data_IF_619900107986
#
_entry.id   IF_619900107986
#
_cell.length_a   1.000
_cell.length_b   1.000
_cell.length_c   1.000
_cell.angle_alpha   90.00
_cell.angle_beta   90.00
_cell.angle_gamma   90.00
#
_symmetry.space_group_name_H-M   'P 1'
#
loop_
_entity.id
_entity.type
_entity.pdbx_description
1 polymer ?
#
# COMPACT_ATOMS: atom_id res chain seq x y z
N UNK A 1 41.47 -53.98 -20.88
CA UNK A 1 40.06 -53.43 -20.89
C UNK A 1 40.76 -51.86 -20.42
N UNK A 2 40.63 -50.60 -20.94
CA UNK A 2 41.44 -49.35 -20.74
C UNK A 2 40.27 -48.77 -19.91
N UNK A 3 40.49 -48.64 -18.59
CA UNK A 3 39.76 -47.82 -17.83
C UNK A 3 39.82 -46.25 -18.01
N UNK A 4 38.48 -45.95 -18.54
CA UNK A 4 38.70 -44.33 -18.48
C UNK A 4 38.27 -43.75 -17.07
N UNK A 5 39.57 -43.25 -16.60
CA UNK A 5 39.81 -42.48 -15.70
C UNK A 5 39.69 -41.09 -15.61
N UNK A 6 38.05 -40.60 -15.04
CA UNK A 6 37.58 -39.84 -15.26
C UNK A 6 38.19 -38.61 -14.18
N UNK A 7 38.87 -37.36 -14.67
CA UNK A 7 39.22 -36.50 -13.65
C UNK A 7 38.66 -36.37 -12.77
N UNK A 8 39.32 -35.96 -11.53
CA UNK A 8 38.55 -35.47 -10.50
C UNK A 8 37.86 -34.35 -10.41
N UNK A 9 38.29 -33.57 -11.65
CA UNK A 9 37.25 -32.26 -11.26
C UNK A 9 36.69 -32.28 -12.23
N UNK A 10 35.71 -33.37 -12.95
CA UNK A 10 34.84 -33.50 -13.74
C UNK A 10 33.43 -33.47 -13.62
N UNK A 11 33.00 -33.57 -11.61
CA UNK A 11 31.92 -33.30 -10.94
C UNK A 11 31.40 -31.73 -11.40
N UNK A 12 32.79 -31.00 -10.85
CA UNK A 12 32.80 -29.76 -10.37
C UNK A 12 32.86 -28.94 -11.82
N UNK A 13 33.23 -29.52 -13.09
CA UNK A 13 32.76 -28.33 -14.14
C UNK A 13 31.33 -28.91 -14.49
N UNK A 14 30.87 -30.19 -14.49
CA UNK A 14 29.56 -30.35 -14.39
C UNK A 14 28.48 -29.35 -13.48
N UNK A 15 28.70 -29.06 -12.68
CA UNK A 15 28.06 -28.45 -11.39
C UNK A 15 28.39 -27.19 -11.93
N UNK A 16 29.49 -26.52 -12.32
CA UNK A 16 29.49 -25.06 -12.53
C UNK A 16 28.50 -24.68 -14.06
N UNK A 17 28.38 -25.97 -14.70
CA UNK A 17 27.83 -26.32 -15.78
C UNK A 17 26.42 -25.78 -15.68
N UNK A 18 25.95 -26.90 -14.95
CA UNK A 18 24.47 -26.80 -14.61
C UNK A 18 23.94 -25.78 -13.89
N UNK A 19 24.63 -25.03 -12.88
CA UNK A 19 24.36 -23.90 -12.45
C UNK A 19 24.12 -22.34 -13.53
N UNK A 20 25.36 -21.91 -14.29
CA UNK A 20 25.45 -21.37 -15.40
C UNK A 20 24.32 -21.71 -16.20
N UNK A 21 23.89 -23.31 -16.45
CA UNK A 21 22.77 -23.05 -17.40
C UNK A 21 21.26 -23.10 -16.31
N UNK A 22 21.38 -23.09 -15.51
CA UNK A 22 20.16 -22.94 -14.86
C UNK A 22 19.73 -21.04 -14.64
N UNK A 23 20.97 -20.46 -14.50
CA UNK A 23 21.07 -19.22 -14.71
C UNK A 23 20.65 -18.40 -15.61
N UNK A 24 21.45 -19.46 -17.10
CA UNK A 24 21.14 -18.58 -18.56
C UNK A 24 19.50 -18.59 -19.05
N UNK A 25 19.08 -19.79 -18.17
CA UNK A 25 17.49 -20.59 -18.76
C UNK A 25 16.58 -19.22 -17.41
N UNK A 26 17.14 -19.33 -15.85
CA UNK A 26 16.09 -18.01 -15.43
C UNK A 26 16.50 -16.42 -16.09
N UNK A 27 17.36 -16.12 -16.59
CA UNK A 27 17.89 -14.73 -17.31
C UNK A 27 17.01 -14.85 -18.40
N UNK A 28 16.71 -16.07 -19.37
CA UNK A 28 15.70 -16.16 -20.85
C UNK A 28 14.33 -16.21 -19.64
N UNK A 29 13.57 -16.58 -18.75
CA UNK A 29 12.84 -16.40 -18.63
C UNK A 29 12.32 -14.99 -17.41
N UNK A 30 13.51 -14.19 -17.13
CA UNK A 30 13.00 -12.81 -16.92
C UNK A 30 12.89 -12.04 -17.88
N UNK A 31 13.33 -12.04 -18.95
CA UNK A 31 13.87 -11.28 -20.61
C UNK A 31 12.35 -11.55 -21.14
N UNK A 32 12.27 -12.91 -21.27
CA UNK A 32 10.66 -13.37 -21.51
C UNK A 32 9.12 -12.98 -20.55
N UNK A 33 9.43 -11.84 -19.30
CA UNK A 33 8.67 -11.88 -18.66
C UNK A 33 8.23 -12.90 -17.81
N UNK A 34 8.36 -14.22 -17.67
CA UNK A 34 7.50 -15.09 -17.57
C UNK A 34 7.73 -15.49 -15.84
N UNK A 35 9.17 -14.74 -15.43
CA UNK A 35 9.55 -14.88 -13.93
C UNK A 35 10.34 -13.10 -13.79
N UNK A 36 9.39 -13.56 -12.49
CA UNK A 36 9.80 -11.62 -11.83
C UNK A 36 11.38 -11.84 -11.07
N UNK A 37 12.52 -11.47 -11.74
CA UNK A 37 13.63 -11.35 -10.74
C UNK A 37 13.61 -10.44 -9.57
N UNK A 38 13.30 -11.25 -8.27
CA UNK A 38 13.26 -10.10 -7.28
C UNK A 38 14.39 -10.04 -7.01
N UNK A 39 14.83 -8.50 -6.59
CA UNK A 39 16.28 -7.93 -6.30
C UNK A 39 15.91 -8.23 -4.69
N UNK A 40 17.25 -9.18 -4.30
CA UNK A 40 17.01 -10.28 -3.21
C UNK A 40 17.88 -8.84 -1.98
N UNK A 41 17.47 -7.83 -2.46
CA UNK A 41 17.93 -6.11 -1.97
C UNK A 41 16.36 -5.68 -1.59
N UNK A 42 15.81 -5.36 -2.44
CA UNK A 42 14.28 -4.70 -2.26
C UNK A 42 13.79 -5.58 -0.89
N UNK A 43 14.14 -5.19 -0.04
CA UNK A 43 13.41 -5.87 1.51
C UNK A 43 12.36 -5.35 1.96
N UNK A 44 11.61 -4.09 1.28
CA UNK A 44 10.46 -3.40 1.84
C UNK A 44 9.48 -4.36 0.64
N UNK A 45 9.86 -4.36 -0.57
CA UNK A 45 9.58 -4.17 -2.03
C UNK A 45 8.55 -3.13 -2.72
N UNK A 46 8.66 -1.85 -1.93
CA UNK A 46 7.82 -0.72 -2.20
C UNK A 46 8.89 0.13 -3.09
N UNK A 47 8.49 0.91 -4.00
CA UNK A 47 9.32 0.98 -5.06
C UNK A 47 8.69 2.74 -5.54
N UNK A 48 7.58 3.35 -5.23
CA UNK A 48 6.88 4.07 -5.15
C UNK A 48 6.07 4.50 -3.98
N UNK A 49 5.73 5.42 -3.96
CA UNK A 49 4.48 5.99 -2.66
C UNK A 49 3.26 6.76 -3.34
N UNK A 50 2.36 6.93 -3.09
CA UNK A 50 1.09 7.80 -3.45
C UNK A 50 0.22 8.10 -2.25
N UNK A 51 0.20 9.71 -2.08
CA UNK A 51 -0.25 10.08 -1.39
C UNK A 51 -1.61 10.35 -1.26
N UNK A 52 -2.75 9.82 -1.24
CA UNK A 52 -4.09 9.78 -1.25
C UNK A 52 -4.84 10.22 0.10
N UNK A 53 -5.85 11.01 -0.60
CA UNK A 53 -6.47 12.18 0.39
C UNK A 53 -8.46 11.63 0.13
N UNK A 54 -9.03 11.17 1.63
CA UNK A 54 -10.37 10.82 1.24
C UNK A 54 -10.83 11.89 0.95
N UNK A 55 -12.11 11.60 -0.40
CA UNK A 55 -13.01 12.01 -1.43
C UNK A 55 -13.97 12.45 -0.77
N UNK A 56 -13.89 13.28 0.69
CA UNK A 56 -15.10 13.03 1.10
C UNK A 56 -15.41 14.63 1.46
N UNK A 57 -16.34 15.54 1.44
CA UNK A 57 -17.18 16.63 2.55
C UNK A 57 -15.85 17.59 3.70
N UNK A 58 -15.14 16.09 4.23
CA UNK A 58 -14.39 16.57 5.59
C UNK A 58 -13.31 16.75 5.37
N UNK A 59 -12.48 16.41 3.64
CA UNK A 59 -11.43 16.53 3.46
C UNK A 59 -10.98 18.30 3.20
N UNK A 60 -10.18 18.62 3.46
CA UNK A 60 -9.57 19.75 3.65
C UNK A 60 -8.77 20.25 2.23
N UNK A 61 -9.38 21.80 2.21
CA UNK A 61 -8.30 21.70 0.70
C UNK A 61 -6.45 21.67 0.22
N UNK A 62 -6.41 22.11 1.78
CA UNK A 62 -4.56 21.67 1.83
C UNK A 62 -4.43 20.32 1.64
N UNK A 63 -4.84 19.48 2.14
CA UNK A 63 -4.82 17.97 1.91
C UNK A 63 -5.46 17.62 0.35
N UNK A 64 -6.02 18.29 -0.24
CA UNK A 64 -6.63 17.73 -1.41
C UNK A 64 -5.84 18.36 -2.70
N UNK A 65 -4.98 19.28 -1.98
CA UNK A 65 -4.13 20.14 -3.47
C UNK A 65 -2.86 18.88 -3.51
N UNK A 66 -2.88 18.01 -2.17
CA UNK A 66 -1.45 17.27 -2.19
C UNK A 66 -1.91 15.82 -2.56
N UNK A 67 -3.69 15.62 -3.46
CA UNK A 67 -3.91 14.22 -3.77
C UNK A 67 -3.50 13.90 -4.96
N UNK A 68 -2.96 12.80 -5.54
CA UNK A 68 -2.31 11.98 -6.34
C UNK A 68 -0.51 12.40 -6.39
N UNK A 69 0.04 12.93 -5.28
CA UNK A 69 1.33 13.38 -5.12
C UNK A 69 2.14 11.44 -5.26
N UNK A 70 3.14 11.69 -5.68
CA UNK A 70 3.67 10.06 -5.75
C UNK A 70 5.49 10.52 -5.26
N UNK A 71 5.89 9.57 -4.63
CA UNK A 71 7.35 9.86 -3.98
C UNK A 71 8.05 8.47 -3.94
N UNK A 72 9.33 8.74 -4.25
CA UNK A 72 10.18 7.92 -4.40
C UNK A 72 10.57 6.99 -3.09
N UNK A 73 11.04 6.25 -2.53
CA UNK A 73 11.65 5.38 -1.60
C UNK A 73 12.53 6.17 -0.53
N UNK A 74 13.95 7.17 -1.28
CA UNK A 74 14.73 8.35 -1.19
C UNK A 74 14.58 9.40 -0.57
N UNK A 75 13.58 9.89 -1.09
CA UNK A 75 12.74 11.05 -0.84
C UNK A 75 11.97 10.47 0.33
N UNK A 76 10.76 9.84 0.73
CA UNK A 76 10.17 9.68 1.93
C UNK A 76 11.02 8.85 3.25
N UNK A 77 12.19 8.20 2.95
CA UNK A 77 13.19 7.88 4.06
C UNK A 77 13.89 9.30 4.60
N UNK A 78 13.81 10.59 4.36
CA UNK A 78 14.55 11.67 4.36
C UNK A 78 13.81 12.25 5.93
N UNK A 79 15.03 12.80 6.34
CA UNK A 79 14.61 13.05 8.16
C UNK A 79 13.57 14.20 8.38
N UNK A 80 13.37 14.75 7.15
CA UNK A 80 12.43 16.06 6.88
C UNK A 80 11.07 15.85 5.74
N UNK A 81 11.04 14.38 5.73
CA UNK A 81 9.96 14.00 4.55
C UNK A 81 8.67 14.57 5.70
N UNK A 82 7.68 15.68 4.54
CA UNK A 82 6.56 15.78 4.90
C UNK A 82 5.92 15.68 3.51
N UNK A 83 4.60 14.98 3.32
CA UNK A 83 3.97 14.82 1.94
C UNK A 83 3.33 16.09 1.71
N UNK A 84 3.32 17.06 2.71
CA UNK A 84 2.22 18.60 2.62
C UNK A 84 3.51 19.16 3.04
N UNK A 85 3.77 20.55 2.21
CA UNK A 85 4.02 21.88 2.87
C UNK A 85 3.40 22.55 4.22
N UNK A 86 2.25 22.67 3.99
CA UNK A 86 1.40 23.73 4.77
C UNK A 86 0.31 22.15 5.72
N UNK A 87 0.20 22.09 6.86
CA UNK A 87 -0.40 21.13 7.80
C UNK A 87 -2.11 21.28 7.71
N UNK A 88 -2.37 20.00 7.59
CA UNK A 88 -3.93 19.91 7.97
C UNK A 88 -4.56 20.89 8.63
N UNK A 89 -5.24 21.56 7.70
CA UNK A 89 -6.31 22.62 8.90
C UNK A 89 -7.90 22.12 8.99
N UNK A 90 -7.61 21.03 8.95
CA UNK A 90 -9.13 20.04 9.68
C UNK A 90 -8.78 19.59 10.98
N UNK A 91 -9.40 19.97 12.05
CA UNK A 91 -8.77 19.40 13.15
C UNK A 91 -9.59 18.38 13.69
N UNK A 92 -10.31 17.80 12.82
CA UNK A 92 -10.03 16.33 13.44
C UNK A 92 -9.17 15.80 12.25
N UNK A 93 -8.35 15.82 11.18
CA UNK A 93 -7.71 15.73 10.57
C UNK A 93 -8.32 14.93 9.39
N UNK A 94 -7.29 15.35 8.50
CA UNK A 94 -8.48 14.66 6.73
C UNK A 94 -7.88 12.72 7.15
N UNK A 95 -7.20 12.72 7.53
CA UNK A 95 -7.20 10.91 7.71
C UNK A 95 -6.35 10.65 6.28
N UNK A 96 -5.76 11.38 5.35
CA UNK A 96 -5.06 11.03 4.37
C UNK A 96 -3.72 9.52 4.67
N UNK A 97 -3.76 9.57 3.61
CA UNK A 97 -2.73 7.90 3.46
C UNK A 97 -1.67 8.23 2.82
N UNK A 98 -0.80 7.12 3.29
CA UNK A 98 0.86 7.13 2.39
C UNK A 98 0.61 6.08 1.64
N UNK A 99 0.97 5.34 0.34
CA UNK A 99 0.59 3.87 0.18
C UNK A 99 1.77 3.94 -0.81
N UNK A 100 2.49 2.80 -0.06
CA UNK A 100 3.61 2.09 -0.83
C UNK A 100 3.25 0.97 -2.03
N UNK A 101 3.49 1.24 -3.33
CA UNK A 101 3.66 0.11 -4.45
C UNK A 101 4.83 -0.21 -4.93
N UNK A 102 4.42 -1.37 -4.89
CA UNK A 102 5.50 -2.09 -6.11
C UNK A 102 5.45 -1.60 -7.59
N UNK A 103 4.41 -1.39 -8.10
CA UNK A 103 4.27 -0.91 -9.09
C UNK A 103 4.92 -2.33 -10.20
N UNK A 104 4.66 -3.50 -10.40
CA UNK A 104 5.14 -4.41 -11.09
C UNK A 104 3.98 -4.33 -12.93
N UNK A 105 3.08 -3.53 -12.72
CA UNK A 105 2.45 -3.12 -13.91
C UNK A 105 3.07 -1.75 -14.76
N UNK A 106 2.45 -1.86 -16.49
CA UNK A 106 3.24 -1.26 -17.41
C UNK A 106 2.86 0.21 -17.19
N UNK A 107 1.25 0.73 -16.71
CA UNK A 107 1.64 1.93 -16.24
C UNK A 107 1.90 2.63 -14.81
N UNK A 108 2.45 1.46 -13.98
CA UNK A 108 3.24 1.69 -12.65
C UNK A 108 4.60 1.86 -13.30
N UNK A 109 5.19 1.70 -13.83
CA UNK A 109 6.58 1.42 -14.64
C UNK A 109 6.75 2.74 -15.24
N UNK A 110 5.65 2.96 -15.65
CA UNK A 110 5.92 4.28 -16.26
C UNK A 110 6.12 5.85 -15.54
N UNK A 111 5.21 5.57 -14.19
CA UNK A 111 5.14 6.41 -13.31
C UNK A 111 6.34 6.18 -12.89
N UNK A 112 6.95 5.07 -12.68
CA UNK A 112 8.77 5.17 -11.90
C UNK A 112 9.55 5.46 -12.45
N UNK A 113 9.76 5.33 -13.89
CA UNK A 113 10.31 6.26 -15.09
C UNK A 113 10.45 7.37 -14.83
N UNK A 114 9.36 8.04 -14.91
CA UNK A 114 8.97 9.50 -15.00
C UNK A 114 9.37 10.38 -13.00
N UNK A 115 8.91 9.39 -12.53
CA UNK A 115 9.58 9.46 -10.80
C UNK A 115 10.74 10.15 -10.73
N UNK A 116 11.75 9.10 -11.71
CA UNK A 116 13.18 9.71 -11.65
C UNK A 116 13.82 10.68 -12.38
N UNK A 117 12.86 11.14 -13.28
CA UNK A 117 12.90 11.85 -14.06
C UNK A 117 12.89 12.98 -13.21
N UNK A 118 11.72 13.21 -12.18
CA UNK A 118 11.63 14.36 -11.57
C UNK A 118 12.15 14.70 -10.38
N UNK A 119 13.58 13.73 -9.88
CA UNK A 119 13.97 13.90 -8.84
C UNK A 119 13.25 13.16 -7.83
N UNK A 120 12.08 12.04 -8.24
CA UNK A 120 12.18 11.21 -7.17
C UNK A 120 10.36 11.98 -6.36
N UNK A 121 10.13 13.15 -6.87
CA UNK A 121 8.63 13.42 -6.54
C UNK A 121 8.34 14.05 -7.88
N UNK A 122 6.98 13.78 -8.18
CA UNK A 122 5.65 14.59 -9.03
C UNK A 122 4.21 14.30 -8.88
N UNK A 123 3.51 14.69 -9.64
CA UNK A 123 2.46 15.06 -9.28
C UNK A 123 1.25 14.21 -10.22
N UNK A 124 0.71 13.22 -10.09
CA UNK A 124 -0.19 12.54 -11.11
C UNK A 124 -1.64 13.44 -11.40
N UNK A 125 -1.77 13.44 -12.45
CA UNK A 125 -3.37 13.81 -12.64
C UNK A 125 -4.19 12.39 -12.87
N UNK A 126 -5.29 13.31 -12.26
CA UNK A 126 -6.73 11.82 -12.15
C UNK A 126 -7.14 10.96 -13.18
N UNK A 127 -6.45 11.44 -14.45
CA UNK A 127 -6.42 10.95 -15.83
C UNK A 127 -5.53 9.31 -15.06
N UNK A 128 -4.21 10.35 -14.96
CA UNK A 128 -2.82 9.05 -15.12
C UNK A 128 -3.44 8.08 -13.79
N UNK A 129 -3.33 8.41 -12.41
CA UNK A 129 -3.90 8.03 -11.72
C UNK A 129 -5.08 6.82 -11.85
N UNK A 130 -6.19 6.97 -12.94
CA UNK A 130 -6.99 6.46 -13.22
C UNK A 130 -6.31 5.10 -13.98
N UNK A 131 -6.00 5.61 -15.02
CA UNK A 131 -5.18 4.34 -15.99
C UNK A 131 -4.22 3.62 -14.91
N UNK A 132 -3.30 3.73 -14.12
CA UNK A 132 -2.57 3.44 -13.15
C UNK A 132 -3.54 1.93 -12.04
N UNK A 133 -4.96 2.39 -12.04
CA UNK A 133 -5.61 1.38 -11.43
C UNK A 133 -6.05 0.63 -12.11
N UNK A 134 -7.04 0.72 -13.73
CA UNK A 134 -7.03 0.45 -14.20
C UNK A 134 -5.91 -0.61 -14.92
N UNK A 135 -5.03 -0.28 -14.86
CA UNK A 135 -3.93 -1.29 -15.86
C UNK A 135 -3.52 -2.38 -14.77
N UNK A 136 -3.48 -2.35 -13.07
CA UNK A 136 -3.46 -3.19 -12.66
C UNK A 136 -4.71 -4.15 -12.49
N UNK A 137 -5.83 -3.87 -12.85
CA UNK A 137 -6.21 -5.06 -13.09
C UNK A 137 -6.04 -6.48 -14.03
N UNK A 138 -5.32 -5.74 -14.95
CA UNK A 138 -5.21 -6.94 -15.57
C UNK A 138 -3.84 -7.68 -16.00
N UNK A 139 -3.02 -7.60 -14.63
CA UNK A 139 -1.72 -7.79 -14.54
C UNK A 139 -1.92 -8.49 -12.92
N UNK A 140 -1.39 -10.00 -13.43
CA UNK A 140 -1.29 -11.02 -12.31
C UNK A 140 -0.37 -10.91 -11.74
N UNK A 141 0.65 -10.92 -11.82
CA UNK A 141 1.88 -10.85 -11.35
C UNK A 141 2.58 -9.68 -9.80
N UNK A 142 2.41 -8.35 -10.39
CA UNK A 142 2.86 -7.08 -10.01
C UNK A 142 1.21 -6.48 -9.03
N UNK A 143 0.15 -6.63 -9.60
CA UNK A 143 -1.15 -6.20 -8.22
C UNK A 143 -1.24 -7.14 -7.64
N UNK A 144 -0.92 -8.38 -7.38
CA UNK A 144 -1.13 -9.29 -6.09
C UNK A 144 -0.36 -8.75 -4.67
N UNK A 145 1.02 -8.06 -5.14
CA UNK A 145 1.76 -7.84 -4.23
C UNK A 145 0.99 -6.39 -3.43
N UNK A 146 0.54 -5.72 -4.85
CA UNK A 146 -0.10 -4.55 -4.20
C UNK A 146 -1.57 -4.13 -4.16
N UNK A 147 -2.12 -5.26 -4.24
CA UNK A 147 -3.57 -5.89 -3.97
C UNK A 147 -4.30 -5.11 -2.83
N UNK A 148 -3.75 -4.61 -1.67
CA UNK A 148 -4.47 -4.63 -0.51
C UNK A 148 -3.90 -2.85 -0.46
N UNK A 149 -2.73 -2.42 -1.10
CA UNK A 149 -2.69 -0.69 -1.62
C UNK A 149 -3.76 0.09 -2.70
N UNK A 150 -3.80 -0.98 -3.42
CA UNK A 150 -5.02 -0.57 -4.46
C UNK A 150 -5.91 -0.36 -4.09
N UNK A 151 -6.90 -1.71 -3.40
CA UNK A 151 -8.04 -1.68 -2.73
C UNK A 151 -8.49 -0.28 -1.97
N UNK A 152 -6.85 0.14 -1.28
CA UNK A 152 -7.36 1.32 -0.20
C UNK A 152 -7.56 2.81 -1.68
N UNK A 153 -6.63 2.20 -2.08
CA UNK A 153 -7.13 3.49 -3.34
C UNK A 153 -8.06 3.55 -3.63
N UNK A 154 -8.58 2.63 -4.29
CA UNK A 154 -10.34 2.20 -5.20
C UNK A 154 -11.18 3.06 -3.84
N UNK A 155 -11.32 2.47 -2.26
CA UNK A 155 -11.70 2.79 -1.44
C UNK A 155 -11.77 4.56 -1.27
N UNK A 156 -10.95 4.94 -1.11
CA UNK A 156 -10.82 6.78 -1.06
C UNK A 156 -11.66 7.01 -1.96
N UNK A 157 -11.18 6.73 -3.09
CA UNK A 157 -11.72 6.99 -4.40
C UNK A 157 -13.52 6.68 -4.62
N UNK A 158 -13.95 6.08 -4.29
CA UNK A 158 -15.53 6.01 -3.98
C UNK A 158 -15.92 6.54 -2.91
N UNK A 159 -15.12 7.11 -2.21
CA UNK A 159 -15.79 7.17 -0.55
C UNK A 159 -17.35 8.85 -0.60
N UNK A 160 -16.78 9.01 -1.36
CA UNK A 160 -17.90 10.50 -1.90
C UNK A 160 -18.96 10.43 -2.63
N UNK A 161 -18.73 9.43 -3.56
CA UNK A 161 -19.72 8.83 -4.95
C UNK A 161 -19.94 7.84 -4.54
N UNK A 162 -19.84 6.52 -4.05
CA UNK A 162 -20.04 5.53 -4.06
C UNK A 162 -19.59 4.59 -3.12
N UNK A 163 -20.24 5.15 -1.49
CA UNK A 163 -19.80 4.91 0.03
C UNK A 163 -20.31 3.52 0.26
N UNK A 164 -20.87 2.45 -0.47
CA UNK A 164 -21.37 1.08 -0.32
C UNK A 164 -20.14 0.40 -1.36
N UNK A 165 -19.83 0.71 -2.11
CA UNK A 165 -18.51 0.60 -3.14
C UNK A 165 -16.55 0.78 -1.87
N UNK A 166 -16.75 1.81 -1.25
CA UNK A 166 -15.84 2.27 -0.54
C UNK A 166 -15.88 0.72 1.00
N UNK A 167 -17.20 0.92 1.22
CA UNK A 167 -16.99 -0.46 2.20
C UNK A 167 -16.91 -1.39 2.27
N UNK A 168 -17.10 -1.54 1.09
CA UNK A 168 -17.06 -3.14 0.48
C UNK A 168 -15.46 -3.53 0.42
N UNK A 169 -14.81 -2.33 -0.18
CA UNK A 169 -13.37 -2.03 -0.65
C UNK A 169 -12.24 -2.20 1.20
N UNK A 170 -13.31 -1.24 2.24
CA UNK A 170 -12.50 -1.12 3.53
C UNK A 170 -12.54 -2.30 4.22
N UNK A 171 -13.81 -3.11 4.28
CA UNK A 171 -14.17 -4.22 4.77
C UNK A 171 -13.16 -5.48 4.37
N UNK A 172 -12.83 -5.55 2.92
CA UNK A 172 -12.26 -6.29 2.14
C UNK A 172 -10.61 -6.29 2.92
N UNK A 173 -9.68 -4.95 2.68
CA UNK A 173 -8.62 -4.54 3.13
C UNK A 173 -8.62 -4.78 5.07
N UNK A 174 -9.33 -4.63 5.86
CA UNK A 174 -9.46 -5.11 7.25
C UNK A 174 -9.15 -6.50 7.38
N UNK A 175 -10.51 -7.38 7.02
CA UNK A 175 -10.29 -8.47 6.91
C UNK A 175 -8.98 -9.68 6.07
N UNK A 176 -8.47 -8.77 4.79
CA UNK A 176 -7.11 -9.81 4.65
C UNK A 176 -5.96 -9.35 4.94
N UNK A 177 -5.81 -8.10 5.07
CA UNK A 177 -4.57 -7.31 5.96
C UNK A 177 -3.81 -8.74 6.76
N UNK A 178 -2.81 -9.05 6.54
CA UNK A 178 -2.45 -9.87 7.50
C UNK A 178 -0.53 -9.85 7.37
N UNK A 179 0.19 -9.01 6.41
CA UNK A 179 1.14 -9.28 6.47
C UNK A 179 1.66 -7.54 6.99
N UNK A 180 3.09 -7.53 7.71
CA UNK A 180 3.57 -6.04 7.99
C UNK A 180 3.72 -5.15 7.09
N UNK A 181 3.44 -5.26 6.09
CA UNK A 181 3.61 -3.91 4.84
C UNK A 181 2.00 -3.75 4.77
N UNK A 182 0.79 -4.52 5.12
CA UNK A 182 -0.76 -3.87 4.85
C UNK A 182 -0.67 -3.27 6.57
N UNK A 183 -0.45 -3.63 7.34
CA UNK A 183 -0.57 -3.11 8.38
C UNK A 183 -0.35 -1.50 8.19
N UNK A 184 0.53 -1.27 7.96
CA UNK A 184 1.40 0.16 7.56
C UNK A 184 -0.58 1.25 7.07
N UNK A 185 -1.36 0.63 6.70
CA UNK A 185 -3.11 1.47 6.41
C UNK A 185 -4.10 0.68 7.04
N UNK A 186 -3.74 -0.61 7.71
CA UNK A 186 -4.94 -1.02 7.91
C UNK A 186 -5.93 -0.45 9.01
N UNK A 187 -5.13 0.37 10.21
CA UNK A 187 -5.57 1.37 10.61
C UNK A 187 -6.18 2.47 10.50
N UNK A 188 -5.91 3.09 9.50
CA UNK A 188 -6.42 3.95 8.37
C UNK A 188 -8.08 3.28 7.82
N UNK A 189 -7.98 2.39 7.29
CA UNK A 189 -8.94 1.33 6.86
C UNK A 189 -9.74 1.43 7.75
N UNK A 190 -9.65 0.92 9.00
CA UNK A 190 -10.71 0.86 9.96
C UNK A 190 -11.04 2.55 10.45
N UNK A 191 -10.50 3.24 10.32
CA UNK A 191 -11.11 4.70 10.82
C UNK A 191 -12.30 5.38 10.04
N UNK A 192 -11.67 5.00 8.69
CA UNK A 192 -12.55 5.46 7.25
C UNK A 192 -13.64 4.61 7.41
N UNK A 193 -13.65 3.54 7.05
CA UNK A 193 -14.87 1.98 7.64
C UNK A 193 -15.88 2.88 8.58
N UNK A 194 -15.26 3.02 10.02
CA UNK A 194 -16.15 3.73 10.45
C UNK A 194 -17.37 4.93 10.47
N UNK A 195 -16.35 5.82 9.79
CA UNK A 195 -16.80 7.15 9.01
C UNK A 195 -17.90 6.75 8.04
N UNK A 196 -17.68 6.24 7.33
CA UNK A 196 -18.14 5.50 6.55
C UNK A 196 -20.17 5.03 6.67
N UNK A 197 -19.50 4.27 7.91
CA UNK A 197 -20.82 3.63 8.54
C UNK A 197 -21.99 4.36 9.12
N UNK A 198 -21.32 5.17 9.72
CA UNK A 198 -21.58 6.64 10.84
C UNK A 198 -22.56 6.82 9.71
N UNK A 199 -22.30 7.64 8.76
CA UNK A 199 -22.74 8.38 7.70
C UNK A 199 -24.11 7.62 6.96
N UNK A 200 -23.56 6.01 7.06
CA UNK A 200 -25.06 5.76 6.26
C UNK A 200 -25.92 4.93 7.35
N UNK A 201 -25.93 5.53 9.03
CA UNK A 201 -26.58 5.32 9.59
C UNK A 201 -26.83 3.72 9.95
N UNK A 202 -25.33 3.37 10.26
CA UNK A 202 -25.19 1.72 11.10
C UNK A 202 -24.13 2.39 12.30
N UNK A 203 -24.33 3.46 13.00
CA UNK A 203 -23.12 3.42 14.21
C UNK A 203 -22.69 2.03 15.03
N UNK A 204 -23.67 1.26 15.23
CA UNK A 204 -23.20 -0.40 15.89
C UNK A 204 -22.35 -0.84 15.15
N UNK A 205 -22.50 -1.22 14.25
CA UNK A 205 -21.60 -1.30 13.20
C UNK A 205 -19.89 -0.71 13.39
N UNK A 206 -20.23 0.21 13.03
CA UNK A 206 -18.85 1.67 12.94
C UNK A 206 -18.19 1.00 14.95
N UNK A 207 -18.66 1.48 15.77
CA UNK A 207 -18.01 0.66 16.78
C UNK A 207 -17.68 -0.34 17.34
N UNK A 208 -18.67 -1.20 16.30
CA UNK A 208 -17.66 -2.87 16.36
C UNK A 208 -16.53 -3.25 15.80
N UNK A 209 -16.63 -2.23 14.59
CA UNK A 209 -15.32 -2.13 13.71
C UNK A 209 -14.37 -1.48 14.25
N UNK A 210 -14.20 -0.53 15.04
CA UNK A 210 -13.09 0.32 15.84
C UNK A 210 -12.79 -0.52 17.40
N UNK A 211 -13.57 -1.12 17.99
CA UNK A 211 -13.23 -2.31 19.12
C UNK A 211 -12.66 -3.59 18.58
N UNK A 212 -12.82 -3.78 17.32
CA UNK A 212 -12.04 -4.87 16.48
C UNK A 212 -10.73 -4.32 15.89
N UNK A 213 -10.62 -3.37 15.80
CA UNK A 213 -9.24 -2.65 15.84
C UNK A 213 -8.27 -2.50 16.90
N UNK A 214 -9.04 -2.19 17.83
CA UNK A 214 -8.26 -1.67 19.37
C UNK A 214 -7.57 -3.23 20.00
N UNK A 215 -9.18 -4.29 19.55
CA UNK A 215 -8.25 -5.73 19.92
C UNK A 215 -6.92 -5.84 19.24
N UNK A 216 -7.15 -5.87 17.83
CA UNK A 216 -6.34 -6.32 16.87
C UNK A 216 -5.09 -5.83 16.67
N UNK A 217 -4.85 -4.40 16.96
CA UNK A 217 -3.56 -3.11 16.87
C UNK A 217 -3.74 -2.56 18.18
N UNK A 218 -3.98 -3.06 19.51
CA UNK A 218 -4.72 -2.47 20.56
C UNK A 218 -3.00 -1.80 21.64
N UNK A 219 -3.02 -1.08 22.32
CA UNK A 219 -2.64 0.05 22.92
C UNK A 219 -0.98 -0.44 23.34
N UNK A 220 -0.18 -1.15 23.63
CA UNK A 220 0.56 -2.29 24.06
C UNK A 220 1.57 -2.83 22.89
N UNK A 221 1.18 -3.24 21.56
CA UNK A 221 2.01 -3.29 20.40
C UNK A 221 3.01 -2.67 19.97
N UNK A 222 3.64 -3.00 20.26
CA UNK A 222 5.50 -2.32 19.90
C UNK A 222 5.68 -3.19 18.80
N UNK A 223 6.35 -2.05 17.44
CA UNK A 223 7.17 -2.35 16.86
C UNK A 223 6.97 -1.62 15.58
N UNK A 224 7.69 -1.49 13.79
CA UNK A 224 7.15 -0.81 12.65
C UNK A 224 5.74 -1.24 12.60
N UNK A 225 5.12 -2.15 12.88
CA UNK A 225 3.75 -2.61 12.28
C UNK A 225 2.98 -1.87 12.95
N UNK A 226 3.26 -1.26 14.10
CA UNK A 226 2.31 -1.09 15.48
C UNK A 226 1.53 0.30 15.43
N UNK A 227 0.37 0.65 15.48
CA UNK A 227 0.03 1.87 15.18
C UNK A 227 0.55 3.36 15.61
N UNK A 228 0.17 4.48 15.02
CA UNK A 228 1.50 5.68 15.69
C UNK A 228 0.37 6.30 16.65
N UNK A 229 0.87 6.91 17.59
CA UNK A 229 0.00 7.36 18.40
C UNK A 229 -0.60 8.49 18.18
N UNK A 230 -0.46 9.17 16.88
CA UNK A 230 -1.53 9.94 15.84
C UNK A 230 -2.63 8.97 15.62
N UNK A 231 -2.57 7.70 15.08
CA UNK A 231 -3.57 6.82 14.53
C UNK A 231 -4.59 6.21 15.99
N UNK A 232 -3.62 6.48 17.38
CA UNK A 232 -4.63 5.55 18.49
C UNK A 232 -5.21 6.56 19.00
N UNK A 233 -4.74 8.09 19.27
CA UNK A 233 -5.76 8.81 19.46
C UNK A 233 -6.67 9.16 18.82
N UNK A 234 -6.93 9.11 17.45
CA UNK A 234 -7.85 9.40 16.60
C UNK A 234 -8.75 7.96 16.50
N UNK A 235 -8.52 6.30 16.85
CA UNK A 235 -8.91 5.86 17.50
C UNK A 235 -10.15 5.90 18.70
N UNK A 236 -9.25 6.13 19.78
CA UNK A 236 -10.08 6.82 21.30
C UNK A 236 -11.31 7.57 20.94
N UNK A 237 -10.76 8.97 20.28
CA UNK A 237 -11.67 10.07 19.88
C UNK A 237 -12.66 9.49 18.96
N UNK A 238 -12.71 8.54 18.15
CA UNK A 238 -13.64 8.18 17.51
C UNK A 238 -14.80 7.58 18.29
N UNK A 239 -14.11 6.46 19.02
CA UNK A 239 -15.08 5.27 20.00
C UNK A 239 -15.77 6.55 21.05
N UNK A 240 -14.63 7.63 21.62
CA UNK A 240 -15.81 8.44 22.26
C UNK A 240 -16.94 8.99 22.04
N UNK A 241 -16.98 9.42 20.18
CA UNK A 241 -18.20 10.10 19.58
C UNK A 241 -19.18 9.12 19.21
N UNK A 242 -18.65 8.19 18.98
CA UNK A 242 -19.80 6.76 19.09
C UNK A 242 -20.64 6.32 19.93
N UNK A 243 -19.71 6.31 21.17
CA UNK A 243 -20.34 5.55 22.69
C UNK A 243 -21.77 6.12 23.11
N UNK A 244 -21.96 7.71 22.66
CA UNK A 244 -23.10 8.63 23.23
C UNK A 244 -24.23 8.34 21.99
N UNK A 245 -23.86 8.19 20.80
CA UNK A 245 -25.05 7.96 20.11
C UNK A 245 -25.79 6.66 20.32
N UNK A 246 -25.07 5.83 20.54
CA UNK A 246 -26.08 4.21 21.08
C UNK A 246 -26.47 4.01 22.40
N UNK A 247 -26.18 5.25 22.91
CA UNK A 247 -26.79 5.14 24.47
C UNK A 247 -28.35 6.20 24.44
N UNK A 248 -28.57 6.40 23.30
CA UNK A 248 -29.79 7.14 22.80
C UNK A 248 -30.47 6.30 22.60
#
# INVERSE_FOLDING_TARGET
MTSIEFPDILPYLFAILCLTLIWKFHDLQVKAGRIQARDFWERSGVRLFLHATPNDVLACMVCREMTGMVFSPAVVTSKKFTPQERPCINPNGCRCVMLGLYGGWPEAKRVLEQLKAHNGSMRLTDEELRGLLEGSQHTRAGATADRLSLRMLLAIRAEGNEPAVAIEHYRYIVEQAKEGRDRAFVVSAYLRLSDLLERIGQPDEALAILERCQHDYGGKKKGPDAPTETQRAMLEKRKAHLTPILAR
#
